data_IF_501005462514
#
_entry.id   IF_501005462514
#
_cell.length_a   1.000
_cell.length_b   1.000
_cell.length_c   1.000
_cell.angle_alpha   90.00
_cell.angle_beta   90.00
_cell.angle_gamma   90.00
#
_symmetry.space_group_name_H-M   'P 1'
#
loop_
_entity.id
_entity.type
_entity.pdbx_description
1 polymer ?
#
# COMPACT_ATOMS: atom_id res chain seq x y z
N UNK A 1 -11.10 6.68 -6.43
CA UNK A 1 -10.76 5.97 -7.32
C UNK A 1 -9.11 7.05 -7.56
N UNK A 2 -8.41 6.11 -7.15
CA UNK A 2 -6.92 6.96 -7.03
C UNK A 2 -6.15 7.41 -8.34
N UNK A 3 -5.56 8.67 -8.24
CA UNK A 3 -5.25 9.19 -9.49
C UNK A 3 -3.88 8.10 -9.61
N UNK A 4 -3.74 8.06 -11.05
CA UNK A 4 -2.61 7.23 -12.22
C UNK A 4 -1.07 7.58 -11.62
N UNK A 5 -0.84 8.55 -10.46
CA UNK A 5 0.01 9.20 -10.70
C UNK A 5 1.12 7.97 -10.31
N UNK A 6 2.61 7.72 -10.79
CA UNK A 6 3.28 7.28 -10.52
C UNK A 6 4.04 7.51 -8.91
N UNK A 7 4.19 6.82 -7.77
CA UNK A 7 4.67 7.54 -6.38
C UNK A 7 6.02 7.69 -6.83
N UNK A 8 6.82 8.63 -6.35
CA UNK A 8 8.02 9.17 -5.62
C UNK A 8 8.52 7.46 -5.15
N UNK A 9 9.83 7.03 -5.74
CA UNK A 9 10.66 6.29 -4.71
C UNK A 9 10.82 6.63 -2.97
N UNK A 10 10.89 7.72 -2.97
CA UNK A 10 10.89 8.60 -1.45
C UNK A 10 9.60 8.25 -0.68
N UNK A 11 8.42 8.76 -1.60
CA UNK A 11 7.03 8.81 -0.97
C UNK A 11 6.92 7.29 -0.57
N UNK A 12 7.31 6.27 -1.68
CA UNK A 12 6.97 4.99 -1.71
C UNK A 12 7.63 4.35 0.30
N UNK A 13 8.88 4.70 0.22
CA UNK A 13 9.47 4.57 1.31
C UNK A 13 9.20 5.22 2.33
N UNK A 14 8.83 6.28 2.37
CA UNK A 14 8.11 6.49 3.89
C UNK A 14 6.60 6.48 4.15
N UNK A 15 5.81 5.87 3.25
CA UNK A 15 4.29 5.25 3.31
C UNK A 15 5.07 3.32 4.17
N UNK A 16 6.19 3.16 3.20
CA UNK A 16 6.94 1.65 3.79
C UNK A 16 6.88 1.69 5.16
N UNK A 17 7.70 2.45 5.19
CA UNK A 17 8.39 2.79 6.97
C UNK A 17 7.35 3.33 7.75
N UNK A 18 6.41 4.19 7.44
CA UNK A 18 5.43 4.14 8.72
C UNK A 18 4.00 3.22 9.05
N UNK A 19 3.89 2.25 8.22
CA UNK A 19 3.51 0.88 8.13
C UNK A 19 4.20 0.38 9.38
N UNK A 20 5.83 0.12 8.81
CA UNK A 20 6.27 -0.59 9.69
C UNK A 20 6.60 -0.09 11.08
N UNK A 21 6.67 1.14 11.65
CA UNK A 21 7.14 1.52 12.30
C UNK A 21 5.54 1.42 13.62
N UNK A 22 4.32 1.66 12.63
CA UNK A 22 2.97 1.77 13.55
C UNK A 22 2.62 0.37 13.88
N UNK A 23 3.32 0.06 13.43
CA UNK A 23 3.14 -1.82 13.40
C UNK A 23 3.37 -2.53 14.70
N UNK A 24 2.36 -2.61 15.44
CA UNK A 24 2.25 -3.74 16.83
C UNK A 24 3.27 -4.89 15.90
N UNK A 25 3.01 -5.50 15.22
CA UNK A 25 3.90 -6.92 14.51
C UNK A 25 4.17 -6.75 13.53
N UNK A 26 5.60 -6.47 13.12
CA UNK A 26 6.63 -5.87 11.96
C UNK A 26 6.17 -7.34 10.92
N UNK A 27 6.28 -8.13 11.35
CA UNK A 27 6.06 -9.32 10.49
C UNK A 27 4.73 -9.66 9.72
N UNK A 28 3.66 -9.51 10.64
CA UNK A 28 2.50 -10.01 10.07
C UNK A 28 2.27 -8.55 9.23
N UNK A 29 2.55 -7.12 9.55
CA UNK A 29 2.62 -6.22 8.58
C UNK A 29 2.96 -6.59 6.83
N UNK A 30 4.38 -7.04 7.37
CA UNK A 30 5.17 -7.77 5.69
C UNK A 30 4.44 -8.52 5.23
N UNK A 31 3.56 -9.52 6.01
CA UNK A 31 2.63 -10.72 5.50
C UNK A 31 1.72 -10.47 4.20
N UNK A 32 0.72 -8.87 5.56
CA UNK A 32 -0.06 -8.25 4.65
C UNK A 32 0.20 -7.54 3.34
N UNK A 33 1.47 -6.75 3.48
CA UNK A 33 2.20 -5.73 2.25
C UNK A 33 1.93 -6.91 1.03
N UNK A 34 2.82 -8.08 1.47
CA UNK A 34 2.68 -9.28 0.60
C UNK A 34 1.76 -10.20 -0.06
N UNK A 35 0.82 -10.61 0.86
CA UNK A 35 -0.84 -10.87 0.18
C UNK A 35 -1.25 -9.95 -0.78
N UNK A 36 -1.77 -9.11 0.29
CA UNK A 36 -2.54 -8.07 -0.66
C UNK A 36 -1.27 -7.43 -2.67
N UNK A 37 -0.70 -7.42 -2.19
CA UNK A 37 0.44 -7.36 -3.96
C UNK A 37 0.21 -8.63 -4.87
N UNK A 38 -0.15 -9.87 -3.89
CA UNK A 38 0.04 -11.56 -4.81
C UNK A 38 -1.74 -11.27 -5.46
N UNK A 39 -2.57 -10.55 -4.48
CA UNK A 39 -4.11 -10.31 -4.82
C UNK A 39 -4.20 -9.48 -6.10
N UNK A 40 -3.27 -8.05 -6.06
CA UNK A 40 -3.32 -7.30 -7.48
C UNK A 40 -2.52 -7.84 -8.02
N UNK A 41 -1.33 -8.97 -8.45
CA UNK A 41 -1.25 -9.20 -9.43
C UNK A 41 -1.91 -10.44 -9.77
N UNK A 42 -2.86 -11.12 -9.14
CA UNK A 42 -4.17 -11.66 -9.96
C UNK A 42 -5.46 -10.49 -10.71
N UNK A 43 -5.64 -10.05 -9.73
CA UNK A 43 -6.74 -9.07 -10.08
C UNK A 43 -6.10 -8.37 -11.84
N UNK A 44 -4.92 -7.68 -11.41
CA UNK A 44 -4.16 -7.06 -12.99
C UNK A 44 -4.34 -8.33 -14.11
N UNK A 45 -3.72 -9.83 -13.80
CA UNK A 45 -4.31 -10.68 -14.56
C UNK A 45 -5.44 -10.96 -15.12
N UNK A 46 -6.50 -10.62 -14.55
CA UNK A 46 -7.72 -11.15 -14.81
C UNK A 46 -8.43 -9.75 -15.72
N UNK A 47 -7.88 -8.72 -15.51
CA UNK A 47 -8.33 -7.66 -16.16
C UNK A 47 -9.11 -6.70 -15.55
N UNK A 48 -8.77 -6.85 -14.19
CA UNK A 48 -10.15 -6.50 -13.12
C UNK A 48 -9.42 -5.08 -12.64
N UNK A 49 -8.62 -4.63 -12.81
CA UNK A 49 -7.84 -3.33 -12.65
C UNK A 49 -7.62 -2.36 -14.17
N UNK A 50 -7.67 -0.99 -13.54
CA UNK A 50 -7.39 0.00 -14.59
C UNK A 50 -6.03 -0.17 -15.06
N UNK A 51 -5.62 0.09 -16.32
CA UNK A 51 -4.10 -0.22 -16.88
C UNK A 51 -3.32 0.92 -16.11
N UNK A 52 -2.40 0.06 -15.24
CA UNK A 52 -1.32 0.87 -14.52
C UNK A 52 0.15 0.47 -14.51
N UNK A 53 0.73 1.32 -14.69
CA UNK A 53 2.02 1.06 -14.97
C UNK A 53 2.64 1.17 -12.84
N UNK A 54 2.11 0.68 -11.85
CA UNK A 54 2.25 0.93 -10.54
C UNK A 54 2.36 -0.36 -10.61
N UNK A 55 3.29 -1.06 -9.87
CA UNK A 55 3.89 -2.73 -9.63
C UNK A 55 3.20 -2.72 -8.62
N UNK A 56 2.33 -4.37 -8.36
CA UNK A 56 1.27 -4.51 -7.27
C UNK A 56 2.11 -4.13 -6.13
N UNK A 57 2.93 -4.75 -5.87
CA UNK A 57 4.00 -3.87 -3.75
C UNK A 57 3.80 -2.90 -4.27
N UNK A 58 4.04 -2.47 -5.13
CA UNK A 58 3.47 -0.45 -4.53
C UNK A 58 2.32 -0.24 -4.44
N UNK A 59 1.23 -0.52 -5.17
CA UNK A 59 -0.25 -0.23 -5.05
C UNK A 59 -0.99 -0.92 -3.57
N UNK A 60 -0.35 -2.05 -3.38
CA UNK A 60 0.20 -2.59 -1.61
C UNK A 60 0.26 -1.50 -0.97
N UNK A 61 1.35 -1.46 -0.52
CA UNK A 61 2.06 -0.07 0.33
C UNK A 61 1.13 1.07 -0.17
N UNK A 62 0.76 1.46 -0.75
CA UNK A 62 -0.03 2.78 -1.16
C UNK A 62 -1.66 2.86 -0.78
N UNK A 63 -1.82 1.51 -0.78
CA UNK A 63 -3.51 1.13 -0.49
C UNK A 63 -3.48 1.01 1.14
N UNK A 64 -2.59 0.50 1.70
CA UNK A 64 -2.38 0.11 3.13
C UNK A 64 -2.15 1.23 3.88
N UNK A 65 -1.71 2.04 3.25
CA UNK A 65 -1.14 3.29 3.64
C UNK A 65 -1.97 4.44 3.92
N UNK A 66 -3.11 4.56 2.98
CA UNK A 66 -4.51 4.97 2.88
C UNK A 66 -5.19 4.32 3.87
N UNK A 67 -5.43 3.51 4.18
CA UNK A 67 -6.11 2.52 5.11
C UNK A 67 -5.87 2.75 6.67
N UNK A 68 -4.65 3.15 6.49
CA UNK A 68 -4.22 4.11 8.12
C UNK A 68 -5.19 4.80 8.26
N UNK A 69 -5.93 4.58 9.54
CA UNK A 69 -6.27 5.63 10.25
C UNK A 69 -5.80 7.12 10.39
N UNK A 70 -5.98 8.43 10.18
CA UNK A 70 -5.32 9.85 10.23
C UNK A 70 -4.87 9.84 11.97
N UNK A 71 -3.59 9.62 11.97
CA UNK A 71 -2.97 10.09 13.41
C UNK A 71 -3.36 11.29 14.16
N UNK A 72 -3.37 12.00 13.11
CA UNK A 72 -4.23 13.49 13.66
C UNK A 72 -5.97 13.43 13.98
N UNK A 73 -6.42 12.33 13.92
CA UNK A 73 -8.00 12.48 14.72
C UNK A 73 -7.84 12.09 15.98
N UNK A 74 -6.87 11.17 16.06
CA UNK A 74 -6.64 10.84 18.19
C UNK A 74 -6.60 12.05 18.99
N UNK A 75 -5.81 13.06 18.92
CA UNK A 75 -5.83 13.96 19.87
C UNK A 75 -6.41 15.29 20.11
N UNK A 76 -7.75 14.67 20.14
CA UNK A 76 -8.89 15.82 20.13
C UNK A 76 -9.33 15.43 21.87
#
# INVERSE_FOLDING_TARGET
MYPTRQPSAKELAERAENLIQNSPNRYLTTVRIAFRAKQRRFDDFEGLLEESNIKPVQRAIIELSDEQPDALLLND
#
